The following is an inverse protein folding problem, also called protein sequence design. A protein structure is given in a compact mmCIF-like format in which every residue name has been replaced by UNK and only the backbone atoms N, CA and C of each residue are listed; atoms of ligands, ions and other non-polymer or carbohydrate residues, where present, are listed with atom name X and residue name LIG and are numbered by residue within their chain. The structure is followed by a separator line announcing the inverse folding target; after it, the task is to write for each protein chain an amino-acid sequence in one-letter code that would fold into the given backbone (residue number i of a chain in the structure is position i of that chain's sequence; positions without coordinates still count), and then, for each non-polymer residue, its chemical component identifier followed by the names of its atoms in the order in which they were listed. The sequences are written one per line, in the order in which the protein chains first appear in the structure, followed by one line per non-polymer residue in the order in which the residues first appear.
data_IF_488868346665
#
_entry.id   IF_488868346665
#
_cell.length_a   1.000
_cell.length_b   1.000
_cell.length_c   1.000
_cell.angle_alpha   90.00
_cell.angle_beta   90.00
_cell.angle_gamma   90.00
#
_symmetry.space_group_name_H-M   'P 1'
#
loop_
_entity.id
_entity.type
_entity.pdbx_description
1 polymer ?
#
# COMPACT_ATOMS: atom_id res chain seq x y z
N UNK A 1 -15.66 -15.06 -2.34
CA UNK A 1 -14.52 -15.08 -2.68
C UNK A 1 -13.56 -14.32 -1.50
N UNK A 2 -12.43 -14.32 -1.40
CA UNK A 2 -11.47 -13.47 -0.55
C UNK A 2 -11.34 -12.18 -1.24
N UNK A 3 -11.42 -11.17 -0.31
CA UNK A 3 -11.86 -9.67 -1.35
C UNK A 3 -10.31 -9.20 -1.50
N UNK A 4 -9.85 -7.90 -2.44
CA UNK A 4 -8.67 -7.69 -2.82
C UNK A 4 -7.61 -7.33 -1.50
N UNK A 5 -6.61 -7.20 -1.64
CA UNK A 5 -5.53 -6.92 -1.15
C UNK A 5 -5.38 -5.03 -1.77
N UNK A 6 -5.06 -3.95 -0.47
CA UNK A 6 -5.22 -2.99 -1.07
C UNK A 6 -4.15 -2.48 -0.32
N UNK A 7 -2.84 -1.48 -0.79
CA UNK A 7 -2.03 -1.00 -0.76
C UNK A 7 -1.66 0.23 -1.32
N UNK A 8 -1.80 1.46 -0.55
CA UNK A 8 -1.90 2.57 -0.43
C UNK A 8 -0.71 2.48 -0.08
N UNK A 9 0.29 3.37 -1.08
CA UNK A 9 1.85 3.61 -1.16
C UNK A 9 2.33 4.95 -1.79
N UNK A 10 3.07 5.31 -0.74
CA UNK A 10 3.40 6.40 -0.99
C UNK A 10 5.44 6.29 -1.64
N UNK A 11 5.89 6.96 -2.82
CA UNK A 11 6.86 6.89 -3.64
C UNK A 11 7.90 7.50 -2.53
N UNK A 12 7.98 8.38 -1.76
CA UNK A 12 9.02 8.67 -0.56
C UNK A 12 8.95 7.81 0.56
N UNK A 13 7.83 6.98 0.37
CA UNK A 13 8.28 5.80 2.10
C UNK A 13 8.72 5.02 1.42
N UNK A 14 10.19 4.41 2.63
CA UNK A 14 10.50 3.37 2.13
C UNK A 14 9.68 2.12 2.65
N UNK A 15 9.10 2.11 3.79
CA UNK A 15 8.10 1.62 4.02
C UNK A 15 7.73 0.77 2.96
N UNK A 16 6.22 1.57 2.41
CA UNK A 16 5.86 1.44 1.13
C UNK A 16 6.80 0.43 -0.31
N UNK A 17 8.33 0.52 -0.41
CA UNK A 17 9.14 -0.13 -1.14
C UNK A 17 9.27 -1.54 -0.72
N UNK A 18 9.30 -2.02 0.56
CA UNK A 18 9.63 -3.18 1.14
C UNK A 18 8.19 -3.82 0.92
N UNK A 19 7.28 -3.06 1.59
CA UNK A 19 6.27 -3.59 1.93
C UNK A 19 5.44 -4.27 0.31
N UNK A 20 6.11 -3.88 -1.12
CA UNK A 20 5.36 -3.74 -1.87
C UNK A 20 5.69 -5.40 -2.73
N UNK A 21 6.90 -5.92 -3.03
CA UNK A 21 7.22 -7.23 -2.87
C UNK A 21 6.70 -8.42 -2.51
N UNK A 22 6.39 -7.53 -0.88
CA UNK A 22 5.85 -9.14 0.20
C UNK A 22 4.59 -9.57 -0.48
N UNK A 23 3.58 -8.21 -0.35
CA UNK A 23 2.28 -7.85 -0.66
C UNK A 23 1.58 -8.57 -2.21
N UNK A 24 2.46 -8.60 -3.36
CA UNK A 24 2.63 -9.13 -3.93
C UNK A 24 2.31 -10.97 -4.34
N UNK A 25 3.79 -10.89 -3.09
CA UNK A 25 3.79 -12.50 -3.18
C UNK A 25 2.93 -13.24 -2.62
N UNK A 26 2.16 -12.51 -1.25
CA UNK A 26 1.15 -12.57 -0.42
C UNK A 26 0.08 -13.15 -1.25
N UNK A 27 -0.31 -11.91 -2.19
CA UNK A 27 -1.31 -11.91 -3.36
C UNK A 27 -1.63 -13.36 -4.08
N UNK A 28 -0.50 -13.48 -4.65
CA UNK A 28 -0.38 -14.67 -5.41
C UNK A 28 -0.50 -15.86 -4.93
N UNK A 29 0.23 -16.34 -3.98
CA UNK A 29 0.14 -17.35 -3.16
C UNK A 29 -1.43 -17.27 -2.36
N UNK A 30 -2.32 -16.65 -2.09
CA UNK A 30 -3.87 -16.89 -1.68
C UNK A 30 -4.75 -16.88 -3.02
N UNK A 31 -4.30 -16.91 -4.31
CA UNK A 31 -5.23 -16.12 -5.26
C UNK A 31 -6.16 -14.68 -5.28
N UNK A 32 -5.85 -13.77 -4.96
CA UNK A 32 -6.15 -12.36 -5.09
C UNK A 32 -5.47 -11.46 -5.53
N UNK A 33 -6.25 -10.36 -5.68
CA UNK A 33 -5.90 -8.85 -6.33
C UNK A 33 -5.27 -8.47 -6.00
N UNK A 34 -4.31 -7.57 -6.02
CA UNK A 34 -3.00 -6.58 -5.18
C UNK A 34 -3.82 -5.23 -5.88
N UNK A 35 -4.35 -4.58 -5.06
CA UNK A 35 -4.58 -2.76 -6.02
C UNK A 35 -3.61 -2.39 -5.19
N UNK A 36 -3.03 -1.34 -5.77
CA UNK A 36 -2.50 -0.45 -5.64
C UNK A 36 -3.12 1.03 -5.64
N UNK A 37 -2.73 1.70 -4.79
CA UNK A 37 -3.09 2.96 -4.32
C UNK A 37 -2.25 4.24 -4.38
N UNK A 38 -1.48 4.87 -5.56
CA UNK A 38 -0.69 5.91 -4.66
C UNK A 38 -1.09 7.00 -4.10
N UNK A 39 -0.68 7.57 -3.21
CA UNK A 39 -1.01 8.74 -2.90
C UNK A 39 0.23 9.75 -2.14
N UNK A 40 -0.35 10.71 -1.91
CA UNK A 40 0.63 11.77 -1.16
C UNK A 40 0.25 11.53 0.24
N UNK A 41 1.40 10.63 1.03
CA UNK A 41 1.11 10.90 2.25
C UNK A 41 1.33 11.79 3.28
N UNK A 42 2.06 12.83 2.66
CA UNK A 42 2.21 13.99 3.31
C UNK A 42 0.66 14.71 3.66
N UNK A 43 -0.52 14.63 2.64
CA UNK A 43 -1.42 15.22 2.69
C UNK A 43 -2.47 14.74 3.79
N UNK A 44 -1.78 13.11 3.96
CA UNK A 44 -2.93 12.66 4.91
C UNK A 44 -2.31 12.98 6.10
N UNK A 45 -0.95 13.43 6.29
CA UNK A 45 -0.60 13.46 7.52
C UNK A 45 -0.70 15.49 7.91
N UNK A 46 -0.80 16.18 7.11
CA UNK A 46 -1.37 17.68 6.82
C UNK A 46 -2.16 17.45 7.65
N UNK A 47 -3.49 16.49 6.83
CA UNK A 47 -5.20 16.54 7.10
C UNK A 47 -5.24 15.74 8.49
N UNK A 48 -4.45 15.22 9.27
CA UNK A 48 -4.41 14.27 10.53
C UNK A 48 -3.60 15.55 11.54
N UNK A 49 -2.58 16.45 11.04
CA UNK A 49 -2.02 17.34 11.98
C UNK A 49 -1.24 16.94 12.90
N UNK A 50 -0.67 16.08 11.85
CA UNK A 50 0.88 15.70 12.54
C UNK A 50 1.82 16.38 12.28
N UNK A 51 1.93 17.03 11.11
CA UNK A 51 2.22 17.81 10.13
C UNK A 51 1.89 19.31 9.37
#
# INVERSE_FOLDING_TARGET
MPGALRLYLDFASPYSYFALGQLTRLAEEHGRELELRPILLWAVFKQQGVA
#
